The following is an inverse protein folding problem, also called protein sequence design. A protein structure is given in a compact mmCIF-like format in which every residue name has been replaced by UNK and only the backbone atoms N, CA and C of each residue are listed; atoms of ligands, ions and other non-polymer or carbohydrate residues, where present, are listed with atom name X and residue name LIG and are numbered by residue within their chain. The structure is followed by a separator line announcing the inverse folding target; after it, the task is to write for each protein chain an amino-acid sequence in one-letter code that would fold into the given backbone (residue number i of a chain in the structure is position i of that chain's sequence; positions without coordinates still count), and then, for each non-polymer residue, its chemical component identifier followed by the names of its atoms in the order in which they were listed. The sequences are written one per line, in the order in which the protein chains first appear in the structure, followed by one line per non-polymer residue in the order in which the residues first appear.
data_IF_015714415172
#
_entry.id   IF_015714415172
#
_cell.length_a   1.000
_cell.length_b   1.000
_cell.length_c   1.000
_cell.angle_alpha   90.00
_cell.angle_beta   90.00
_cell.angle_gamma   90.00
#
_symmetry.space_group_name_H-M   'P 1'
#
loop_
_entity.id
_entity.type
_entity.pdbx_description
1 polymer ?
#
# COMPACT_ATOMS: atom_id res chain seq x y z
N UNK A 1 16.16 4.67 -14.27
CA UNK A 1 15.90 3.28 -13.55
C UNK A 1 15.27 2.30 -14.30
N UNK A 2 15.20 1.16 -14.54
CA UNK A 2 14.79 0.42 -15.56
C UNK A 2 13.76 -0.69 -14.94
N UNK A 3 12.56 0.02 -15.00
CA UNK A 3 11.21 -0.65 -13.98
C UNK A 3 11.09 -2.42 -14.61
N UNK A 4 11.09 -2.68 -15.84
CA UNK A 4 10.78 -3.64 -16.27
C UNK A 4 11.31 -4.87 -15.30
N UNK A 5 12.90 -5.09 -14.98
CA UNK A 5 13.41 -6.13 -14.22
C UNK A 5 12.82 -6.54 -12.97
N UNK A 6 11.88 -5.54 -12.66
CA UNK A 6 11.67 -5.90 -11.21
C UNK A 6 9.79 -6.36 -11.75
N UNK A 7 9.37 -5.88 -12.42
CA UNK A 7 7.42 -6.62 -12.99
C UNK A 7 7.97 -7.88 -13.81
N UNK A 8 7.16 -9.33 -12.81
CA UNK A 8 6.92 -10.49 -12.90
C UNK A 8 6.33 -10.39 -14.81
N UNK A 9 6.99 -11.69 -15.61
CA UNK A 9 6.23 -11.26 -16.49
C UNK A 9 4.80 -12.00 -16.84
N UNK A 10 3.86 -11.86 -16.31
CA UNK A 10 1.92 -12.08 -15.59
C UNK A 10 2.08 -10.50 -15.12
N UNK A 11 2.72 -10.26 -14.76
CA UNK A 11 2.44 -8.51 -14.12
C UNK A 11 2.52 -7.47 -15.37
N UNK A 12 3.34 -7.95 -16.41
CA UNK A 12 3.67 -7.38 -17.43
C UNK A 12 3.17 -7.41 -18.33
N UNK A 13 2.26 -9.01 -18.43
CA UNK A 13 1.29 -8.93 -19.42
C UNK A 13 -0.73 -8.79 -19.35
N UNK A 14 -0.51 -8.08 -17.98
CA UNK A 14 -2.02 -6.94 -17.60
C UNK A 14 -2.05 -6.35 -18.65
N UNK A 15 -2.93 -6.03 -19.15
CA UNK A 15 -3.62 -4.87 -19.64
C UNK A 15 -4.68 -4.20 -19.44
N UNK A 16 -4.95 -2.77 -19.33
CA UNK A 16 -6.03 -2.05 -18.80
C UNK A 16 -7.61 -2.60 -19.42
N UNK A 17 -8.00 -3.05 -18.15
CA UNK A 17 -9.89 -3.51 -18.65
C UNK A 17 -10.32 -2.19 -19.76
N UNK A 18 -11.00 -2.39 -20.84
CA UNK A 18 -11.59 -1.83 -21.46
C UNK A 18 -12.62 -1.02 -20.73
N UNK A 19 -13.25 -1.80 -20.11
CA UNK A 19 -14.66 -1.33 -19.29
C UNK A 19 -13.95 -0.19 -18.43
N UNK A 20 -12.81 -0.25 -17.95
CA UNK A 20 -12.62 0.82 -16.70
C UNK A 20 -11.73 2.15 -17.46
N UNK A 21 -11.48 1.87 -18.53
CA UNK A 21 -10.82 3.24 -19.38
C UNK A 21 -12.37 3.69 -19.72
N UNK A 22 -13.41 2.94 -20.36
CA UNK A 22 -14.75 3.48 -20.87
C UNK A 22 -15.20 4.30 -19.22
N UNK A 23 -15.54 3.52 -18.05
CA UNK A 23 -15.58 4.44 -16.95
C UNK A 23 -15.35 5.70 -16.45
N UNK A 24 -14.12 5.95 -16.53
CA UNK A 24 -13.19 7.33 -16.52
C UNK A 24 -13.28 8.41 -17.87
N UNK A 25 -13.48 7.33 -18.87
CA UNK A 25 -14.08 8.83 -20.19
C UNK A 25 -14.85 9.28 -20.04
N UNK A 26 -16.11 7.88 -19.44
CA UNK A 26 -17.58 9.04 -19.13
C UNK A 26 -17.84 9.93 -17.97
N UNK A 27 -16.98 9.67 -16.99
CA UNK A 27 -16.61 10.34 -15.61
C UNK A 27 -15.84 11.80 -16.31
N UNK A 28 -15.07 11.92 -17.59
CA UNK A 28 -14.49 13.03 -18.06
C UNK A 28 -15.57 13.61 -18.88
N UNK A 29 -16.53 13.58 -19.35
CA UNK A 29 -17.27 13.46 -20.91
C UNK A 29 -17.98 14.65 -20.43
N UNK A 30 -18.81 15.50 -21.48
CA UNK A 30 -19.49 16.79 -21.04
C UNK A 30 -20.92 15.94 -20.89
N UNK A 31 -21.80 16.20 -20.29
CA UNK A 31 -23.27 16.04 -19.84
C UNK A 31 -24.44 15.94 -21.03
N UNK A 32 -23.65 16.46 -22.42
CA UNK A 32 -24.57 16.05 -23.40
C UNK A 32 -24.62 14.63 -24.19
N UNK A 33 -23.17 14.32 -23.71
CA UNK A 33 -22.79 12.54 -24.32
C UNK A 33 -24.09 11.72 -23.83
N UNK A 34 -24.59 11.38 -24.93
CA UNK A 34 -24.98 9.92 -24.56
C UNK A 34 -24.70 8.85 -25.23
N UNK A 35 -24.52 8.23 -23.57
CA UNK A 35 -23.65 6.79 -23.80
C UNK A 35 -24.63 5.65 -23.56
N UNK A 36 -24.71 4.72 -24.34
CA UNK A 36 -25.42 3.45 -24.48
C UNK A 36 -23.96 2.06 -23.79
N UNK A 37 -22.80 2.53 -24.09
CA UNK A 37 -21.52 1.72 -23.82
C UNK A 37 -21.43 1.19 -22.34
N UNK A 38 -22.23 2.02 -21.41
CA UNK A 38 -21.66 1.79 -19.98
C UNK A 38 -22.28 0.39 -19.55
N UNK A 39 -21.89 -0.34 -18.52
CA UNK A 39 -22.21 -1.35 -17.93
C UNK A 39 -22.72 -1.31 -16.23
N UNK A 40 -22.70 0.57 -16.13
CA UNK A 40 -23.29 0.45 -14.63
C UNK A 40 -24.39 0.52 -14.37
N UNK A 41 -25.23 -0.18 -13.56
CA UNK A 41 -26.71 -0.67 -13.74
C UNK A 41 -26.78 1.34 -13.03
N UNK A 42 -28.47 1.51 -13.06
CA UNK A 42 -29.31 2.39 -12.41
C UNK A 42 -29.35 2.67 -11.19
N UNK A 43 -28.72 4.32 -10.88
CA UNK A 43 -28.39 4.51 -9.41
C UNK A 43 -29.62 4.97 -8.80
N UNK A 44 -31.31 4.92 -9.46
CA UNK A 44 -32.11 5.15 -9.21
C UNK A 44 -32.53 4.25 -8.60
N UNK A 45 -32.36 2.48 -8.73
CA UNK A 45 -32.64 1.71 -8.31
C UNK A 45 -32.27 1.18 -6.79
N UNK A 46 -31.14 2.04 -6.32
CA UNK A 46 -30.71 1.66 -4.71
C UNK A 46 -31.45 1.96 -3.88
N UNK A 47 -31.70 1.25 -2.39
CA UNK A 47 -32.47 1.38 -1.52
C UNK A 47 -32.18 2.67 -0.62
N UNK A 48 -30.86 3.10 -0.58
CA UNK A 48 -30.67 3.93 -0.01
C UNK A 48 -30.56 5.66 -0.45
N UNK A 49 -31.33 6.39 0.13
CA UNK A 49 -31.20 7.81 -0.14
C UNK A 49 -30.78 9.11 0.33
N UNK A 50 -29.86 8.93 2.01
CA UNK A 50 -29.37 9.86 2.49
C UNK A 50 -28.95 9.12 3.43
N UNK A 51 -27.88 9.78 4.18
CA UNK A 51 -27.06 9.67 5.36
C UNK A 51 -26.71 10.29 5.72
N UNK A 52 -26.61 10.46 7.29
CA UNK A 52 -25.88 11.74 7.78
C UNK A 52 -25.04 10.91 9.14
N UNK A 53 -23.48 11.14 9.27
CA UNK A 53 -22.49 10.67 10.14
C UNK A 53 -22.36 12.02 10.79
N UNK A 54 -22.03 11.72 12.06
CA UNK A 54 -21.82 12.28 13.55
C UNK A 54 -20.40 12.15 13.21
N UNK A 55 -19.43 12.95 13.78
CA UNK A 55 -18.27 12.83 14.40
C UNK A 55 -18.04 12.85 15.66
N UNK A 56 -16.89 12.59 16.35
CA UNK A 56 -16.91 12.57 17.62
C UNK A 56 -16.90 13.97 18.07
N UNK A 57 -16.38 15.09 16.98
CA UNK A 57 -16.41 16.21 17.66
C UNK A 57 -17.68 17.19 16.91
N UNK A 58 -18.61 16.66 16.84
CA UNK A 58 -19.82 16.71 16.51
C UNK A 58 -20.44 17.59 15.21
N UNK A 59 -18.98 17.53 14.31
CA UNK A 59 -19.17 17.64 12.58
C UNK A 59 -20.44 16.47 11.90
N UNK A 60 -21.23 17.35 10.96
CA UNK A 60 -22.10 15.94 10.94
C UNK A 60 -21.79 16.43 9.09
N UNK A 61 -21.73 15.53 8.70
CA UNK A 61 -21.42 15.09 7.41
C UNK A 61 -22.60 14.45 6.92
N UNK A 62 -23.24 15.72 5.85
CA UNK A 62 -24.36 15.14 5.19
C UNK A 62 -24.26 14.58 3.75
N UNK A 63 -24.95 13.03 3.48
CA UNK A 63 -24.84 12.44 2.00
C UNK A 63 -25.98 12.60 1.96
N UNK A 64 -26.32 13.68 0.80
CA UNK A 64 -27.58 13.51 0.25
C UNK A 64 -27.80 13.03 -1.25
N UNK A 65 -29.12 12.83 -1.58
CA UNK A 65 -29.31 11.72 -2.39
C UNK A 65 -28.40 12.01 -3.92
N UNK A 66 -27.85 12.84 -4.24
CA UNK A 66 -26.76 12.73 -5.54
C UNK A 66 -25.44 12.51 -4.99
N UNK A 67 -25.44 12.81 -3.76
CA UNK A 67 -24.19 11.90 -3.65
C UNK A 67 -24.25 10.65 -2.77
N UNK A 68 -25.41 10.00 -2.21
CA UNK A 68 -25.76 9.29 -1.93
C UNK A 68 -25.44 7.79 -3.41
N UNK A 69 -26.38 8.58 -4.13
CA UNK A 69 -26.50 8.09 -5.92
C UNK A 69 -24.92 7.33 -6.45
N UNK A 70 -23.63 8.96 -5.94
CA UNK A 70 -22.77 8.61 -5.91
C UNK A 70 -21.99 7.60 -5.09
N UNK A 71 -21.88 7.53 -4.18
CA UNK A 71 -21.27 6.82 -3.58
C UNK A 71 -21.69 5.11 -2.97
N UNK A 72 -22.76 4.98 -3.92
CA UNK A 72 -23.59 3.88 -4.30
C UNK A 72 -23.13 2.68 -5.23
N UNK A 73 -22.08 3.70 -6.39
CA UNK A 73 -22.19 3.22 -7.73
C UNK A 73 -20.77 2.85 -7.66
N UNK A 74 -20.24 2.39 -9.08
CA UNK A 74 -19.29 1.84 -9.39
C UNK A 74 -17.68 3.62 -8.96
N UNK A 75 -16.88 3.46 -8.85
CA UNK A 75 -15.93 4.42 -9.17
C UNK A 75 -14.66 4.18 -9.91
N UNK A 76 -14.28 5.24 -10.24
CA UNK A 76 -12.93 5.07 -10.52
C UNK A 76 -11.58 3.81 -9.89
N UNK A 77 -11.11 3.09 -10.61
CA UNK A 77 -10.20 1.74 -9.54
C UNK A 77 -8.85 2.24 -8.58
N UNK A 78 -8.73 3.02 -8.95
CA UNK A 78 -7.47 3.97 -8.23
C UNK A 78 -8.06 4.98 -7.44
N UNK A 79 -9.09 4.60 -6.93
CA UNK A 79 -10.09 5.91 -5.93
C UNK A 79 -10.33 7.30 -6.42
N UNK A 80 -11.56 7.82 -5.54
CA UNK A 80 -12.05 9.06 -5.79
C UNK A 80 -11.17 10.18 -6.01
N UNK A 81 -11.32 11.15 -7.08
CA UNK A 81 -10.69 12.06 -7.43
C UNK A 81 -10.04 12.74 -6.04
N UNK A 82 -11.11 13.48 -5.40
CA UNK A 82 -11.13 14.53 -4.38
C UNK A 82 -10.05 13.93 -3.56
N UNK A 83 -10.09 12.38 -3.16
CA UNK A 83 -9.31 12.00 -1.74
C UNK A 83 -8.06 11.49 -2.43
N UNK A 84 -7.53 11.30 -3.93
CA UNK A 84 -6.12 11.13 -4.62
C UNK A 84 -5.83 12.35 -4.55
N UNK A 85 -6.47 13.86 -4.94
CA UNK A 85 -5.86 14.69 -4.43
C UNK A 85 -5.44 15.61 -2.92
N UNK A 86 -6.26 15.33 -2.10
CA UNK A 86 -5.97 15.34 -0.83
C UNK A 86 -4.91 15.00 -0.18
N UNK A 87 -4.38 13.44 -0.51
CA UNK A 87 -3.61 12.73 -0.53
C UNK A 87 -2.50 12.89 -1.08
N UNK A 88 -2.62 13.06 -2.07
CA UNK A 88 -1.26 13.83 -3.17
C UNK A 88 -0.79 15.41 -1.89
N UNK A 89 -1.69 15.95 -1.86
CA UNK A 89 -0.96 17.04 -1.09
C UNK A 89 -0.88 16.63 0.05
N UNK A 90 -0.72 15.46 0.46
CA UNK A 90 -0.29 15.39 2.07
C UNK A 90 0.92 14.19 1.78
N UNK A 91 0.73 13.54 1.17
CA UNK A 91 2.39 12.87 0.48
C UNK A 91 3.71 14.44 0.67
N UNK A 92 3.11 15.10 -0.46
CA UNK A 92 4.12 16.66 -0.71
C UNK A 92 4.19 17.42 0.61
N UNK A 93 3.08 17.75 1.26
CA UNK A 93 3.53 18.13 2.63
C UNK A 93 4.62 17.71 3.82
N UNK A 94 4.08 15.79 3.90
CA UNK A 94 5.09 15.18 4.81
C UNK A 94 6.05 15.30 4.45
N UNK A 95 6.15 14.60 2.83
CA UNK A 95 7.44 14.26 2.60
C UNK A 95 8.60 14.90 1.76
N UNK A 96 7.87 15.73 1.28
CA UNK A 96 8.10 16.40 0.03
C UNK A 96 9.30 15.71 -0.88
N UNK A 97 8.40 14.50 -1.81
CA UNK A 97 8.97 13.59 -2.46
C UNK A 97 9.95 14.20 -3.47
N UNK A 98 10.79 13.90 -3.85
CA UNK A 98 11.77 14.65 -5.30
C UNK A 98 10.98 14.21 -6.57
N UNK A 99 10.52 12.93 -6.56
CA UNK A 99 9.76 12.58 -7.85
C UNK A 99 8.39 12.96 -8.16
N UNK A 100 8.20 14.07 -7.53
CA UNK A 100 6.45 14.68 -7.71
C UNK A 100 7.04 15.39 -9.20
N UNK A 101 7.83 15.97 -9.89
CA UNK A 101 7.84 16.47 -11.03
C UNK A 101 8.72 15.92 -11.85
N UNK A 102 9.13 14.31 -11.61
CA UNK A 102 9.45 13.84 -12.65
C UNK A 102 8.21 13.45 -14.06
N UNK A 103 8.66 12.93 -14.80
CA UNK A 103 7.79 11.91 -15.94
C UNK A 103 7.49 10.80 -15.55
N UNK A 104 6.39 10.01 -16.19
CA UNK A 104 5.66 9.11 -15.73
C UNK A 104 7.04 7.70 -16.04
N UNK A 105 8.03 7.92 -17.37
CA UNK A 105 8.82 6.89 -17.55
C UNK A 105 9.97 6.49 -16.56
N UNK A 106 10.42 7.98 -15.81
CA UNK A 106 11.30 8.39 -14.80
C UNK A 106 10.57 7.52 -13.40
N UNK A 107 9.36 7.19 -13.49
CA UNK A 107 9.19 7.15 -12.11
C UNK A 107 8.42 7.91 -11.13
N UNK A 108 7.63 9.02 -11.85
CA UNK A 108 6.75 10.01 -11.36
C UNK A 108 5.90 9.43 -10.20
N UNK A 109 5.84 10.36 -8.73
CA UNK A 109 4.82 9.80 -7.57
C UNK A 109 3.53 9.95 -8.25
N UNK A 110 3.00 8.79 -8.14
CA UNK A 110 1.81 8.04 -8.41
C UNK A 110 1.03 7.74 -7.35
N UNK A 111 -0.38 7.71 -7.14
CA UNK A 111 -1.09 7.00 -5.87
C UNK A 111 -2.28 5.88 -6.23
N UNK A 112 -2.81 5.05 -5.46
CA UNK A 112 -3.77 4.22 -6.10
C UNK A 112 -4.39 3.83 -4.34
N UNK A 113 -5.64 4.13 -4.12
CA UNK A 113 -6.16 3.67 -2.87
C UNK A 113 -6.35 2.54 -2.71
N UNK A 114 -6.14 1.76 -1.79
CA UNK A 114 -6.64 0.35 -1.65
C UNK A 114 -7.51 -0.18 -0.94
N UNK A 115 -8.17 -1.40 -0.39
CA UNK A 115 -8.66 -1.82 0.59
C UNK A 115 -7.82 -2.34 1.82
N UNK A 116 -7.47 -1.33 2.32
CA UNK A 116 -6.39 -1.64 3.39
C UNK A 116 -4.80 -1.30 3.32
N UNK A 117 -4.29 -1.57 3.87
CA UNK A 117 -2.41 -1.61 3.09
C UNK A 117 -1.80 -2.63 3.13
N UNK A 118 -2.62 -3.84 3.37
CA UNK A 118 -2.52 -5.21 3.11
C UNK A 118 -2.46 -6.11 1.62
N UNK A 119 -3.57 -5.48 1.54
CA UNK A 119 -4.07 -5.16 0.17
C UNK A 119 -3.38 -4.76 -1.22
N UNK A 120 -3.07 -3.52 -1.33
CA UNK A 120 -1.63 -2.72 -1.50
C UNK A 120 -0.19 -3.78 -1.63
N UNK A 121 0.34 -4.47 0.02
CA UNK A 121 1.38 -4.80 -0.36
C UNK A 121 1.22 -6.20 -0.98
N UNK A 122 0.53 -7.42 -0.73
CA UNK A 122 0.35 -8.03 -1.70
C UNK A 122 -0.07 -8.16 -2.77
N UNK A 123 -0.47 -7.38 -3.48
CA UNK A 123 -0.15 -6.73 -5.04
C UNK A 123 1.07 -6.51 -5.59
N UNK A 124 1.74 -5.85 -4.47
CA UNK A 124 3.28 -5.73 -4.75
C UNK A 124 4.14 -6.58 -5.29
N UNK A 125 4.06 -7.29 -3.87
CA UNK A 125 4.62 -8.83 -3.71
C UNK A 125 4.24 -9.67 -5.01
N UNK A 126 3.07 -9.69 -5.62
CA UNK A 126 2.37 -10.30 -6.51
C UNK A 126 3.51 -10.23 -8.00
N UNK A 127 3.30 -8.66 -7.92
CA UNK A 127 3.58 -7.92 -9.19
C UNK A 127 5.71 -7.59 -9.12
N UNK A 128 5.88 -8.38 -8.40
CA UNK A 128 7.53 -7.94 -8.09
C UNK A 128 8.50 -9.31 -7.72
N UNK A 129 7.53 -10.29 -7.43
CA UNK A 129 8.34 -11.90 -7.26
C UNK A 129 8.41 -12.32 -8.27
N UNK A 130 9.20 -13.59 -8.48
CA UNK A 130 9.02 -14.84 -8.82
C UNK A 130 9.55 -15.69 -8.22
N UNK A 131 8.94 -17.07 -8.12
CA UNK A 131 9.70 -17.93 -7.54
C UNK A 131 11.36 -18.15 -7.72
N UNK A 132 12.12 -18.41 -6.43
CA UNK A 132 13.17 -17.96 -6.64
C UNK A 132 14.37 -16.92 -6.07
N UNK A 133 13.46 -16.06 -6.40
CA UNK A 133 14.33 -14.44 -6.51
C UNK A 133 14.48 -14.04 -4.83
N UNK A 134 15.54 -13.56 -4.76
CA UNK A 134 15.94 -13.05 -3.20
C UNK A 134 15.43 -11.60 -2.71
N UNK A 135 14.93 -11.80 -1.52
CA UNK A 135 14.54 -11.06 -0.91
C UNK A 135 14.82 -10.35 0.77
N UNK A 136 15.41 -8.84 0.87
CA UNK A 136 15.65 -8.05 2.17
C UNK A 136 14.39 -8.40 2.75
N UNK A 137 14.50 -8.29 4.47
CA UNK A 137 13.83 -7.87 5.15
C UNK A 137 14.19 -7.43 6.90
N UNK A 138 14.17 -7.03 7.56
CA UNK A 138 14.22 -6.68 9.09
C UNK A 138 13.67 -8.53 9.40
N UNK A 139 14.71 -8.72 10.39
CA UNK A 139 13.99 -9.80 11.63
C UNK A 139 14.54 -8.93 13.00
N UNK A 140 13.56 -9.91 13.99
CA UNK A 140 12.02 -9.96 13.34
C UNK A 140 11.30 -8.96 13.08
N UNK A 141 10.25 -9.20 11.95
CA UNK A 141 9.31 -8.67 11.40
C UNK A 141 7.46 -9.08 11.38
N UNK A 142 6.94 -7.90 11.32
CA UNK A 142 5.93 -8.65 10.92
C UNK A 142 4.80 -9.63 10.31
N UNK A 143 4.34 -10.69 11.36
CA UNK A 143 4.27 -12.22 10.91
C UNK A 143 3.31 -12.26 9.01
N UNK A 144 1.90 -11.31 9.00
CA UNK A 144 1.17 -11.10 8.05
C UNK A 144 2.29 -10.79 6.51
N UNK A 145 3.38 -10.11 6.85
CA UNK A 145 4.07 -10.10 5.58
C UNK A 145 4.81 -11.45 5.62
N UNK A 146 4.95 -12.07 6.41
CA UNK A 146 5.59 -13.20 5.92
C UNK A 146 4.74 -14.58 5.44
N UNK A 147 3.44 -13.98 5.68
CA UNK A 147 2.88 -15.05 4.98
C UNK A 147 1.86 -14.86 3.78
N UNK A 148 2.26 -13.34 3.44
CA UNK A 148 1.93 -13.11 1.95
C UNK A 148 3.02 -13.88 1.18
N UNK A 149 4.70 -13.41 1.70
CA UNK A 149 5.37 -13.63 0.90
C UNK A 149 5.99 -15.08 0.62
N UNK A 150 5.85 -15.76 1.59
CA UNK A 150 6.07 -17.30 1.59
C UNK A 150 5.30 -17.92 0.48
N UNK A 151 4.24 -18.25 0.40
CA UNK A 151 3.48 -18.87 -0.93
C UNK A 151 4.22 -17.97 -2.68
N UNK A 152 4.69 -17.10 -2.62
CA UNK A 152 5.30 -16.46 -3.72
C UNK A 152 6.82 -17.22 -4.16
N UNK A 153 7.21 -18.10 -2.98
CA UNK A 153 8.62 -18.75 -3.72
C UNK A 153 9.84 -18.11 -3.57
N UNK A 154 9.83 -17.10 -2.70
CA UNK A 154 11.01 -15.97 -3.15
C UNK A 154 12.04 -16.23 -1.48
N UNK A 155 13.07 -16.60 -1.81
CA UNK A 155 14.47 -16.79 -0.96
C UNK A 155 13.71 -15.02 0.13
N UNK A 156 13.79 -15.57 1.49
CA UNK A 156 13.53 -14.43 2.64
C UNK A 156 15.16 -14.43 3.18
N UNK A 157 15.85 -13.32 2.70
CA UNK A 157 17.33 -13.35 3.65
C UNK A 157 16.86 -12.15 4.48
N UNK A 158 17.27 -12.47 6.11
CA UNK A 158 17.03 -11.74 6.73
C UNK A 158 18.05 -10.53 7.44
N UNK A 159 17.84 -9.71 7.32
CA UNK A 159 19.07 -8.43 7.75
C UNK A 159 18.94 -7.94 9.72
N UNK A 160 19.82 -8.66 9.75
CA UNK A 160 19.68 -8.09 11.67
C UNK A 160 19.05 -6.80 12.09
N UNK A 161 18.31 -6.46 13.20
CA UNK A 161 17.98 -4.98 13.75
C UNK A 161 18.74 -4.89 14.97
N UNK A 162 18.31 -3.85 15.45
CA UNK A 162 18.22 -3.53 17.04
C UNK A 162 17.47 -2.70 17.33
N UNK A 163 17.78 -2.00 18.15
CA UNK A 163 16.71 -1.16 19.16
C UNK A 163 16.11 0.65 17.92
N UNK A 164 17.47 0.51 17.13
CA UNK A 164 16.97 1.62 15.95
C UNK A 164 16.93 1.11 14.44
N UNK A 165 16.35 -0.08 14.56
CA UNK A 165 16.30 -0.83 13.21
C UNK A 165 17.05 -1.90 12.59
N UNK A 166 16.79 -1.68 11.56
CA UNK A 166 17.63 -2.60 10.54
C UNK A 166 18.94 -1.91 10.73
N UNK A 167 20.01 -2.79 11.20
CA UNK A 167 21.89 -2.39 11.27
C UNK A 167 22.55 -2.14 9.49
N UNK A 168 22.56 -1.03 8.99
CA UNK A 168 23.22 -1.10 7.83
C UNK A 168 24.20 -1.87 7.35
N UNK A 169 25.25 -1.73 8.70
CA UNK A 169 26.22 -2.46 8.28
C UNK A 169 26.66 -4.01 7.94
N UNK A 170 24.76 -4.64 8.78
CA UNK A 170 24.78 -6.17 8.66
C UNK A 170 23.78 -6.27 7.15
N UNK A 171 23.24 -5.16 6.80
CA UNK A 171 22.63 -5.24 5.23
C UNK A 171 24.01 -5.19 4.36
N UNK A 172 24.76 -4.30 4.16
CA UNK A 172 25.82 -4.13 3.58
C UNK A 172 26.89 -5.61 3.48
N UNK A 173 26.72 -6.66 4.58
CA UNK A 173 27.45 -8.19 4.64
C UNK A 173 26.85 -8.72 3.89
N UNK A 174 25.46 -8.57 3.95
CA UNK A 174 24.79 -9.72 3.24
C UNK A 174 24.93 -9.37 1.85
N UNK A 175 24.90 -7.90 1.41
CA UNK A 175 24.51 -7.61 0.06
C UNK A 175 26.55 -7.84 -0.53
N UNK A 176 27.32 -8.10 0.22
CA UNK A 176 28.23 -8.25 -0.19
C UNK A 176 29.15 -9.50 -1.01
N UNK A 177 27.81 -10.14 -0.54
CA UNK A 177 27.65 -11.67 -1.46
C UNK A 177 27.74 -11.28 -3.88
N UNK A 178 27.14 -10.23 -3.65
CA UNK A 178 27.10 -9.55 -4.83
C UNK A 178 27.85 -8.62 -5.67
N UNK A 179 28.22 -8.56 -6.61
CA UNK A 179 29.33 -7.43 -7.14
C UNK A 179 27.73 -6.51 -7.97
N UNK A 180 27.94 -5.27 -7.50
CA UNK A 180 26.47 -4.44 -7.72
C UNK A 180 26.93 -4.45 -9.48
N UNK A 181 27.25 -5.02 -10.36
CA UNK A 181 27.46 -4.99 -11.58
C UNK A 181 26.38 -6.31 -11.92
N UNK A 182 26.50 -7.19 -11.03
CA UNK A 182 25.58 -8.51 -11.20
C UNK A 182 24.34 -8.30 -11.64
N UNK A 183 23.62 -7.03 -11.64
CA UNK A 183 22.20 -6.92 -11.33
C UNK A 183 21.83 -6.86 -13.31
N UNK A 184 23.32 -6.63 -13.94
CA UNK A 184 23.15 -6.65 -15.43
C UNK A 184 23.37 -7.68 -16.24
N UNK A 185 23.37 -8.83 -15.34
CA UNK A 185 23.68 -9.82 -15.67
C UNK A 185 22.46 -10.87 -16.23
N UNK A 186 22.00 -11.04 -17.45
CA UNK A 186 20.67 -11.45 -18.09
C UNK A 186 19.63 -12.84 -16.61
N UNK A 187 21.26 -13.14 -16.26
CA UNK A 187 20.77 -14.81 -15.10
C UNK A 187 21.36 -13.83 -13.82
N UNK A 188 20.60 -13.46 -13.16
CA UNK A 188 21.17 -12.69 -11.35
C UNK A 188 20.21 -13.10 -10.52
N UNK A 189 20.81 -13.20 -9.70
CA UNK A 189 20.33 -13.29 -8.23
C UNK A 189 20.40 -12.58 -7.21
N UNK A 190 20.33 -11.10 -8.08
CA UNK A 190 20.69 -9.94 -6.74
C UNK A 190 19.65 -9.75 -5.86
N UNK A 191 19.47 -9.05 -5.18
CA UNK A 191 17.79 -9.24 -4.32
C UNK A 191 17.22 -7.89 -4.87
N UNK A 192 16.18 -7.95 -5.17
CA UNK A 192 14.88 -7.31 -5.83
C UNK A 192 14.39 -6.71 -5.12
N UNK A 193 14.07 -6.30 -3.68
CA UNK A 193 13.68 -5.42 -3.03
C UNK A 193 14.19 -5.77 -1.57
N UNK A 194 14.18 -4.33 -0.98
CA UNK A 194 14.15 -4.94 0.97
C UNK A 194 12.93 -3.73 1.31
N UNK A 195 11.75 -5.36 2.11
CA UNK A 195 10.86 -4.76 2.99
C UNK A 195 11.25 -3.92 3.99
N UNK A 196 10.89 -3.26 5.00
CA UNK A 196 11.06 -2.55 6.37
C UNK A 196 9.96 -2.04 6.73
N UNK A 197 9.29 -2.30 8.36
CA UNK A 197 8.53 -1.05 9.32
C UNK A 197 9.94 -0.10 9.60
N UNK A 198 9.68 1.04 9.02
CA UNK A 198 10.59 2.29 9.14
C UNK A 198 9.93 2.81 11.09
N UNK A 199 9.28 2.70 10.92
CA UNK A 199 8.73 3.93 12.41
C UNK A 199 7.83 2.80 13.21
N UNK A 200 8.36 2.11 14.48
CA UNK A 200 7.34 1.58 15.35
C UNK A 200 7.32 -0.19 15.18
N UNK A 201 8.45 -0.48 14.30
CA UNK A 201 8.46 -1.82 13.82
C UNK A 201 7.44 -2.76 14.38
N UNK A 202 6.89 -3.37 13.94
CA UNK A 202 6.29 -4.66 13.92
C UNK A 202 6.82 -6.04 14.32
N UNK A 203 6.79 -6.75 15.76
CA UNK A 203 7.25 -6.60 16.58
C UNK A 203 7.59 -5.42 17.85
N UNK A 204 8.73 -4.97 17.41
CA UNK A 204 9.60 -4.53 18.16
C UNK A 204 9.54 -2.74 18.68
N UNK A 205 8.54 -2.22 18.03
CA UNK A 205 8.53 -1.10 18.50
C UNK A 205 9.35 -0.09 17.77
N UNK A 206 10.71 -0.90 17.68
CA UNK A 206 12.51 -0.09 17.17
C UNK A 206 11.61 1.45 15.79
N UNK A 207 12.48 1.87 15.57
CA UNK A 207 12.40 3.31 14.65
C UNK A 207 14.11 3.46 14.18
N UNK A 208 13.88 3.45 13.01
CA UNK A 208 14.98 3.62 11.53
C UNK A 208 15.38 5.08 12.12
N UNK A 209 16.54 5.51 12.38
CA UNK A 209 17.36 6.78 12.37
C UNK A 209 18.00 7.31 11.06
N UNK A 210 17.44 8.45 11.06
CA UNK A 210 17.53 9.23 9.73
C UNK A 210 18.90 9.16 9.00
N UNK A 211 20.09 8.72 9.77
CA UNK A 211 21.41 8.16 9.27
C UNK A 211 21.80 6.57 8.59
N UNK A 212 20.94 5.73 9.45
CA UNK A 212 20.24 4.55 8.89
C UNK A 212 19.50 4.51 7.91
N UNK A 213 18.29 5.39 7.48
CA UNK A 213 18.18 6.08 6.01
C UNK A 213 18.35 5.89 5.10
N UNK A 214 19.83 6.88 5.71
CA UNK A 214 20.33 7.58 4.04
C UNK A 214 21.27 6.11 3.50
N UNK A 215 21.76 5.79 4.70
CA UNK A 215 22.92 4.38 4.58
C UNK A 215 22.27 3.53 3.74
N UNK A 216 21.32 2.77 4.33
CA UNK A 216 20.36 2.08 3.69
C UNK A 216 20.00 2.56 2.16
N UNK A 217 19.84 3.65 1.70
CA UNK A 217 19.30 4.20 0.53
C UNK A 217 20.57 4.24 -0.32
N UNK A 218 21.67 4.55 0.01
CA UNK A 218 22.79 4.34 -0.47
C UNK A 218 22.99 3.14 -1.17
N UNK A 219 23.09 2.24 0.18
CA UNK A 219 23.14 0.41 -0.84
C UNK A 219 22.04 0.07 -1.36
N UNK A 220 21.12 0.40 -1.76
CA UNK A 220 19.71 0.55 -2.85
C UNK A 220 20.14 0.84 -4.05
N UNK A 221 20.61 1.97 -3.51
CA UNK A 221 20.94 2.59 -5.32
C UNK A 221 22.55 2.10 -5.71
N UNK A 222 23.30 1.19 -5.06
CA UNK A 222 24.44 0.70 -5.42
C UNK A 222 24.20 -0.57 -5.71
N UNK A 223 23.14 -1.13 -5.60
CA UNK A 223 23.01 -2.77 -5.70
C UNK A 223 21.67 -2.93 -6.56
N UNK A 224 21.18 -1.52 -6.53
CA UNK A 224 20.09 -1.09 -7.68
C UNK A 224 18.72 -2.14 -7.15
N UNK A 225 18.52 -1.98 -5.77
CA UNK A 225 16.89 -2.88 -5.42
C UNK A 225 16.06 -1.70 -5.14
N UNK A 226 14.91 -2.22 -4.88
CA UNK A 226 13.74 -1.22 -4.56
C UNK A 226 13.59 -1.14 -3.42
N UNK A 227 13.08 -0.36 -2.40
CA UNK A 227 12.64 -0.23 -0.87
C UNK A 227 11.10 0.04 -1.12
N UNK A 228 10.35 -1.14 -0.20
CA UNK A 228 9.52 -1.25 0.44
C UNK A 228 8.87 -0.78 1.36
N UNK A 229 8.52 0.45 1.80
CA UNK A 229 8.49 1.18 2.72
C UNK A 229 6.97 1.08 3.80
N UNK A 230 7.10 0.18 4.17
CA UNK A 230 5.45 -0.69 4.89
C UNK A 230 5.72 0.53 6.56
N UNK A 231 4.47 1.61 5.99
CA UNK A 231 4.50 2.41 7.41
C UNK A 231 3.05 2.74 8.07
N UNK A 232 2.93 1.67 9.24
CA UNK A 232 1.38 2.03 9.07
C UNK A 232 1.32 2.60 10.51
N UNK A 233 2.20 2.90 11.53
CA UNK A 233 2.90 3.71 12.23
C UNK A 233 3.31 5.01 11.96
N UNK A 234 3.26 5.69 10.25
CA UNK A 234 3.79 6.82 10.77
C UNK A 234 3.51 8.11 11.56
N UNK A 235 1.85 8.08 11.44
CA UNK A 235 0.89 8.97 12.18
C UNK A 235 0.93 8.74 14.15
N UNK A 236 2.14 7.89 14.27
CA UNK A 236 1.96 6.95 15.85
C UNK A 236 3.43 6.92 17.04
N UNK A 237 4.28 8.03 15.48
CA UNK A 237 5.61 8.16 16.54
C UNK A 237 5.51 9.18 17.78
N UNK A 238 6.04 8.63 19.00
CA UNK A 238 5.73 9.52 19.88
C UNK A 238 6.81 10.72 20.50
N UNK A 239 7.83 10.56 19.50
CA UNK A 239 8.88 11.54 19.56
C UNK A 239 8.63 12.89 19.04
N UNK A 240 8.31 13.91 19.35
CA UNK A 240 7.98 15.15 18.52
C UNK A 240 8.89 15.64 17.49
N UNK A 241 9.22 15.00 16.35
CA UNK A 241 9.64 15.83 15.58
C UNK A 241 8.89 17.32 15.19
N UNK A 242 9.97 18.40 15.75
CA UNK A 242 9.64 19.67 15.73
C UNK A 242 9.57 20.13 14.04
N UNK A 243 8.34 20.37 13.61
CA UNK A 243 8.30 20.88 12.53
C UNK A 243 8.46 21.84 12.19
N UNK A 244 9.66 22.64 12.18
CA UNK A 244 10.22 23.83 12.08
C UNK A 244 9.79 23.96 10.58
N UNK A 245 8.76 25.26 9.84
CA UNK A 245 9.05 25.62 9.13
C UNK A 245 9.54 25.93 8.07
N UNK A 246 11.25 26.61 9.16
CA UNK A 246 11.79 27.08 8.64
C UNK A 246 13.57 26.23 8.62
N UNK A 247 12.95 24.69 8.31
CA UNK A 247 14.33 23.98 8.52
C UNK A 247 14.04 23.03 7.26
N UNK A 248 15.52 23.61 6.48
CA UNK A 248 15.56 22.86 5.37
C UNK A 248 15.21 21.68 5.05
N UNK A 249 14.19 21.14 3.35
CA UNK A 249 13.36 20.12 3.44
C UNK A 249 14.37 18.71 2.82
N UNK A 250 15.35 18.89 3.49
CA UNK A 250 16.54 17.86 3.13
C UNK A 250 16.58 16.61 4.37
N UNK A 251 15.85 17.23 5.04
CA UNK A 251 15.74 16.43 6.75
C UNK A 251 14.54 15.88 6.70
N UNK A 252 14.04 14.84 5.81
CA UNK A 252 12.55 14.19 6.25
C UNK A 252 12.51 12.84 6.14
N UNK A 253 11.95 12.00 6.81
CA UNK A 253 12.17 10.56 7.48
C UNK A 253 11.72 9.48 6.78
N UNK A 254 11.63 9.58 5.23
CA UNK A 254 11.35 8.76 4.13
C UNK A 254 12.31 8.17 3.69
N UNK A 255 12.59 7.03 3.49
CA UNK A 255 13.82 5.90 2.89
C UNK A 255 13.70 5.91 1.28
N UNK A 256 13.17 6.55 0.50
CA UNK A 256 13.14 6.24 -0.67
C UNK A 256 13.23 6.92 -1.89
N UNK A 257 13.57 7.61 -3.36
CA UNK A 257 13.42 7.60 -4.50
C UNK A 257 12.95 6.68 -5.29
N UNK A 258 12.39 5.64 -4.51
CA UNK A 258 11.71 4.44 -5.66
C UNK A 258 10.01 4.37 -5.18
N UNK A 259 9.43 3.36 -5.91
CA UNK A 259 8.53 3.40 -6.64
C UNK A 259 7.68 3.45 -4.86
N UNK A 260 6.72 4.35 -4.00
CA UNK A 260 6.07 4.70 -2.94
C UNK A 260 4.83 3.88 -3.05
N UNK A 261 4.54 2.74 -2.91
CA UNK A 261 2.92 2.60 -2.96
C UNK A 261 2.74 2.58 -1.48
N UNK A 262 2.23 3.55 -0.78
CA UNK A 262 1.56 4.11 0.29
C UNK A 262 0.53 3.84 0.07
N UNK A 263 -0.52 3.30 0.50
CA UNK A 263 -1.17 2.58 1.09
C UNK A 263 -2.70 3.39 1.99
N UNK A 264 -3.95 4.31 1.64
CA UNK A 264 -5.01 4.35 2.95
C UNK A 264 -5.22 3.09 3.14
N UNK A 265 -5.55 2.59 4.38
CA UNK A 265 -6.31 2.07 4.98
C UNK A 265 -7.83 2.81 5.61
N UNK A 266 -8.86 1.95 4.78
CA UNK A 266 -9.92 2.08 5.31
C UNK A 266 -10.34 1.30 6.58
N UNK A 267 -10.84 1.74 7.60
CA UNK A 267 -11.16 1.08 8.83
C UNK A 267 -12.06 0.12 8.75
N UNK A 268 -11.80 -1.32 8.64
CA UNK A 268 -12.80 -2.36 9.25
C UNK A 268 -13.46 -2.31 10.72
N UNK A 269 -14.89 -2.07 10.56
CA UNK A 269 -15.82 -1.80 11.56
C UNK A 269 -15.17 -3.75 12.19
N UNK A 270 -14.60 -3.79 13.49
CA UNK A 270 -14.61 -5.07 14.53
C UNK A 270 -16.15 -5.35 14.83
N UNK A 271 -16.58 -6.14 14.16
CA UNK A 271 -17.87 -6.71 14.46
C UNK A 271 -17.57 -7.02 16.27
N UNK A 272 -17.99 -6.39 17.07
CA UNK A 272 -18.60 -6.89 18.77
C UNK A 272 -19.60 -8.30 18.03
N UNK A 273 -19.23 -8.98 18.68
CA UNK A 273 -20.05 -9.71 19.25
C UNK A 273 -20.87 -9.77 20.19
N UNK A 274 -22.13 -9.06 19.61
CA UNK A 274 -23.32 -9.14 20.96
C UNK A 274 -23.23 -9.95 21.92
N UNK A 275 -22.96 -9.94 23.14
CA UNK A 275 -23.01 -10.14 24.52
C UNK A 275 -24.36 -10.25 24.85
N UNK A 276 -24.97 -10.93 24.39
CA UNK A 276 -26.57 -11.28 24.71
C UNK A 276 -27.15 -11.72 23.89
N UNK A 277 -27.54 -13.07 23.48
CA UNK A 277 -28.66 -14.14 23.31
C UNK A 277 -28.31 -15.03 24.17
N UNK A 278 -29.80 -15.24 24.54
CA UNK A 278 -30.09 -16.54 25.61
C UNK A 278 -30.17 -17.65 24.63
N UNK A 279 -30.04 -18.30 25.18
CA UNK A 279 -29.60 -20.11 24.85
C UNK A 279 -31.51 -20.16 25.20
N UNK A 280 -32.22 -20.21 24.57
CA UNK A 280 -33.69 -21.18 23.98
C UNK A 280 -34.48 -21.12 22.56
N UNK A 281 -34.69 -21.60 22.16
CA UNK A 281 -35.51 -21.71 21.51
C UNK A 281 -34.91 -21.88 19.83
N UNK A 282 -34.00 -23.50 19.82
CA UNK A 282 -34.24 -24.06 18.35
C UNK A 282 -33.51 -25.91 18.63
N UNK A 283 -34.37 -26.23 19.64
CA UNK A 283 -34.03 -27.87 19.28
C UNK A 283 -35.69 -28.14 19.21
N UNK A 284 -36.50 -28.56 18.22
CA UNK A 284 -36.83 -29.81 17.75
C UNK A 284 -37.50 -30.17 16.30
N UNK A 285 -36.64 -31.76 16.10
CA UNK A 285 -37.20 -31.99 14.65
C UNK A 285 -36.17 -32.19 13.72
N UNK A 286 -35.10 -33.24 13.85
CA UNK A 286 -35.48 -34.24 12.90
C UNK A 286 -34.44 -35.59 13.37
N UNK A 287 -35.79 -36.17 13.55
CA UNK A 287 -34.78 -37.99 13.95
C UNK A 287 -34.76 -38.61 12.65
N UNK A 288 -33.74 -39.20 12.55
CA UNK A 288 -33.69 -40.43 11.31
C UNK A 288 -33.42 -41.42 12.50
N UNK A 289 -34.11 -42.85 12.16
CA UNK A 289 -33.89 -44.28 12.93
C UNK A 289 -32.73 -44.88 12.13
N UNK A 290 -32.36 -45.69 13.64
CA UNK A 290 -30.75 -46.13 13.17
C UNK A 290 -31.36 -47.98 12.98
N UNK A 291 -30.50 -48.15 12.20
CA UNK A 291 -30.07 -49.49 12.06
C UNK A 291 -28.43 -49.91 11.79
#
# INVERSE_FOLDING_TARGET
MNYSRFITAVSAARKASPIRVLTELMQQSPPSLISLAGGAPNSNTFPFKTATIIIKDETRVEIKEELMKRALQYSASAGIPELLSWLKDLQKTAHNPPTVDYSPQEGQMEMCITTGSQEGLCKVFEMLINPGDNILLDAPTYPGTLAALRPLGCNIINVPSDQHGMIPKALKEVLSRWDPEDVKKLKNDTPKFLYTIPNGGNPTGASLTTERKKEIYQLARQYDFLIIEDDPYYFLQFNKVRMNPLQNPSAKSSLSRGVRIKFVVTYKGRRRRPSSCPADVFQRGLRTPSC
#
